data_IF_748198255233
#
_entry.id   IF_748198255233
#
_cell.length_a   1.000
_cell.length_b   1.000
_cell.length_c   1.000
_cell.angle_alpha   90.00
_cell.angle_beta   90.00
_cell.angle_gamma   90.00
#
_symmetry.space_group_name_H-M   'P 1'
#
loop_
_entity.id
_entity.type
_entity.pdbx_description
1 polymer ?
#
# COMPACT_ATOMS: atom_id res chain seq x y z
N UNK A 1 -38.46 -32.44 52.82
CA UNK A 1 -37.93 -32.42 51.80
C UNK A 1 -37.61 -34.03 51.50
N UNK A 2 -38.13 -34.20 49.88
CA UNK A 2 -38.59 -35.71 49.72
C UNK A 2 -36.87 -36.12 49.22
N UNK A 3 -36.38 -37.18 50.11
CA UNK A 3 -34.94 -37.61 49.80
C UNK A 3 -34.39 -38.05 48.52
N UNK A 4 -35.85 -38.97 48.01
CA UNK A 4 -35.72 -39.39 46.42
C UNK A 4 -35.69 -38.23 45.30
N UNK A 5 -35.93 -37.16 45.39
CA UNK A 5 -35.86 -36.20 44.16
C UNK A 5 -34.51 -35.61 44.15
N UNK A 6 -33.63 -35.80 45.47
CA UNK A 6 -32.62 -35.11 45.44
C UNK A 6 -31.67 -35.86 44.67
N UNK A 7 -31.63 -37.13 44.93
CA UNK A 7 -30.85 -37.92 44.69
C UNK A 7 -30.81 -37.77 42.93
N UNK A 8 -32.09 -37.54 42.00
CA UNK A 8 -31.87 -37.29 40.60
C UNK A 8 -31.43 -35.99 40.59
N UNK A 9 -31.63 -34.89 41.39
CA UNK A 9 -31.05 -33.65 40.92
C UNK A 9 -30.02 -33.43 41.21
N UNK A 10 -28.96 -33.65 42.02
CA UNK A 10 -27.49 -34.04 41.82
C UNK A 10 -26.54 -34.44 40.40
N UNK A 11 -26.74 -35.46 39.98
CA UNK A 11 -26.92 -35.87 38.37
C UNK A 11 -27.03 -35.14 37.60
N UNK A 12 -27.98 -34.29 37.64
CA UNK A 12 -28.36 -33.45 36.37
C UNK A 12 -27.63 -32.31 36.16
N UNK A 13 -27.75 -31.76 37.76
CA UNK A 13 -26.80 -30.81 38.45
C UNK A 13 -25.21 -30.77 37.85
N UNK A 14 -24.51 -31.78 37.85
CA UNK A 14 -23.19 -32.47 37.29
C UNK A 14 -22.99 -32.01 36.03
N UNK A 15 -24.30 -33.33 35.96
CA UNK A 15 -24.15 -33.07 34.17
C UNK A 15 -23.89 -31.54 32.85
N UNK A 16 -25.19 -30.49 33.90
CA UNK A 16 -25.26 -29.27 33.63
C UNK A 16 -23.58 -28.59 33.66
N UNK A 17 -23.16 -28.98 35.11
CA UNK A 17 -22.29 -27.94 35.36
C UNK A 17 -20.47 -28.69 33.88
N UNK A 18 -20.69 -30.03 33.97
CA UNK A 18 -19.62 -30.47 33.89
C UNK A 18 -19.86 -30.01 32.00
N UNK A 19 -20.96 -29.92 31.66
CA UNK A 19 -21.55 -29.42 29.68
C UNK A 19 -21.24 -27.95 29.78
N UNK A 20 -21.84 -27.04 31.02
CA UNK A 20 -21.32 -26.19 30.63
C UNK A 20 -19.67 -25.66 30.83
N UNK A 21 -18.98 -26.63 31.68
CA UNK A 21 -17.32 -26.22 31.86
C UNK A 21 -16.83 -26.54 30.44
N UNK A 22 -17.11 -27.89 29.72
CA UNK A 22 -16.94 -28.42 28.19
C UNK A 22 -17.32 -27.52 27.17
N UNK A 23 -18.42 -26.76 27.56
CA UNK A 23 -19.15 -25.63 26.38
C UNK A 23 -17.72 -24.20 26.75
N UNK A 24 -17.69 -24.22 27.69
CA UNK A 24 -16.80 -22.79 28.11
C UNK A 24 -15.36 -23.33 27.94
N UNK A 25 -14.80 -24.51 28.13
CA UNK A 25 -12.94 -24.79 27.48
C UNK A 25 -13.68 -24.93 26.07
N UNK A 26 -14.46 -25.37 25.43
CA UNK A 26 -14.67 -25.76 23.99
C UNK A 26 -14.53 -23.97 23.43
N UNK A 27 -15.06 -23.30 23.90
CA UNK A 27 -15.27 -21.28 23.67
C UNK A 27 -14.23 -20.75 24.01
N UNK A 28 -13.08 -21.20 24.32
CA UNK A 28 -11.48 -20.72 24.72
C UNK A 28 -10.58 -21.66 24.16
N UNK A 29 -11.19 -21.73 22.58
CA UNK A 29 -9.63 -22.38 22.27
C UNK A 29 -9.27 -20.68 21.88
N UNK A 30 -7.72 -20.80 22.74
CA UNK A 30 -6.74 -19.57 22.11
C UNK A 30 -6.84 -19.26 20.80
N UNK A 31 -7.82 -18.09 20.04
CA UNK A 31 -6.75 -18.14 19.21
C UNK A 31 -6.01 -17.49 18.82
N UNK A 32 -5.03 -18.29 18.30
CA UNK A 32 -3.68 -18.00 18.84
C UNK A 32 -3.46 -17.01 17.07
N UNK A 33 -3.30 -15.44 17.77
CA UNK A 33 -2.44 -14.95 16.29
C UNK A 33 -1.10 -14.87 16.81
N UNK A 34 -0.36 -14.86 15.16
CA UNK A 34 0.76 -14.87 15.07
C UNK A 34 1.27 -12.95 15.43
N UNK A 35 1.77 -12.50 15.65
CA UNK A 35 2.67 -11.03 15.69
C UNK A 35 3.88 -10.61 15.10
N UNK A 36 4.37 -10.65 13.47
CA UNK A 36 5.47 -10.86 13.02
C UNK A 36 5.91 -9.25 12.83
N UNK A 37 7.44 -9.09 12.86
CA UNK A 37 7.80 -7.49 12.49
C UNK A 37 9.04 -7.37 11.93
N UNK A 38 8.95 -6.60 11.22
CA UNK A 38 10.32 -6.50 11.01
C UNK A 38 11.05 -5.76 10.04
N UNK A 39 11.93 -5.26 8.78
CA UNK A 39 12.74 -4.23 8.39
C UNK A 39 12.53 -4.55 6.60
N UNK A 40 11.85 -4.21 5.60
CA UNK A 40 11.90 -4.49 4.31
C UNK A 40 11.48 -3.34 3.51
N UNK A 41 11.93 -3.36 2.16
CA UNK A 41 11.59 -1.96 1.29
C UNK A 41 11.67 -1.06 1.82
N UNK A 42 13.18 -0.70 2.69
CA UNK A 42 13.18 0.48 3.19
C UNK A 42 12.50 1.13 4.41
N UNK A 43 11.36 0.09 4.89
CA UNK A 43 9.93 0.76 6.05
C UNK A 43 10.23 -0.87 6.44
N UNK A 44 9.60 -0.52 8.14
CA UNK A 44 9.08 -1.59 8.83
C UNK A 44 7.73 -2.31 8.22
N UNK A 45 7.75 -3.67 9.22
CA UNK A 45 6.28 -4.01 8.25
C UNK A 45 6.00 -4.95 9.67
N UNK A 46 4.59 -5.29 9.87
CA UNK A 46 3.84 -5.67 10.90
C UNK A 46 2.51 -6.77 10.26
N UNK A 47 2.88 -7.89 10.71
CA UNK A 47 1.67 -8.96 10.27
C UNK A 47 0.95 -9.19 11.29
N UNK A 48 -0.22 -9.48 11.26
CA UNK A 48 -1.14 -10.21 12.25
C UNK A 48 -1.55 -11.41 11.72
N UNK A 49 -1.53 -12.60 12.12
CA UNK A 49 -2.56 -13.17 11.34
C UNK A 49 -2.89 -13.84 12.21
N UNK A 50 -4.11 -15.28 12.11
CA UNK A 50 -4.69 -16.43 12.88
C UNK A 50 -3.86 -17.51 12.31
N UNK A 51 -2.87 -18.38 13.44
CA UNK A 51 -2.18 -19.31 13.13
C UNK A 51 -1.58 -20.14 14.15
N UNK A 52 -1.59 -21.31 14.06
CA UNK A 52 -1.11 -21.93 15.51
C UNK A 52 0.45 -22.20 14.95
N UNK A 53 1.31 -22.12 13.77
CA UNK A 53 2.23 -21.61 13.34
C UNK A 53 2.67 -20.37 12.87
N UNK A 54 4.09 -20.16 13.35
CA UNK A 54 4.98 -18.83 13.07
C UNK A 54 5.53 -18.80 11.47
N UNK A 55 5.21 -18.00 10.68
CA UNK A 55 5.38 -17.75 9.28
C UNK A 55 6.46 -17.36 9.03
N UNK A 56 6.99 -16.41 10.17
CA UNK A 56 8.09 -15.31 9.56
C UNK A 56 9.02 -15.25 9.01
N UNK A 57 9.50 -16.68 8.65
CA UNK A 57 10.38 -16.87 8.07
C UNK A 57 9.90 -17.12 6.26
N UNK A 58 9.13 -17.56 6.11
CA UNK A 58 8.37 -17.50 4.64
C UNK A 58 7.90 -16.35 4.43
N UNK A 59 7.31 -15.79 5.13
CA UNK A 59 6.93 -14.14 4.84
C UNK A 59 8.08 -13.58 4.08
N UNK A 60 8.94 -13.18 5.24
CA UNK A 60 10.28 -12.98 4.92
C UNK A 60 11.14 -13.41 3.56
N UNK A 61 10.99 -14.60 3.52
CA UNK A 61 11.76 -15.30 2.12
C UNK A 61 10.88 -14.41 1.13
N UNK A 62 9.42 -14.22 0.81
CA UNK A 62 8.85 -14.07 -0.22
C UNK A 62 8.77 -12.32 -0.01
N UNK A 63 9.07 -11.86 0.47
CA UNK A 63 9.37 -10.71 0.49
C UNK A 63 10.35 -10.54 -0.14
N UNK A 64 11.68 -10.62 0.08
CA UNK A 64 12.74 -11.11 -0.27
C UNK A 64 13.03 -11.31 -1.70
N UNK A 65 12.23 -11.46 -1.99
CA UNK A 65 11.89 -12.01 -4.23
C UNK A 65 11.09 -10.99 -4.38
N UNK A 66 10.12 -10.81 -3.58
CA UNK A 66 9.75 -8.60 -4.06
C UNK A 66 11.19 -8.23 -4.16
N UNK A 67 11.77 -8.09 -3.32
CA UNK A 67 12.93 -7.11 -3.44
C UNK A 67 13.95 -7.65 -4.28
N UNK A 68 13.84 -8.37 -4.54
CA UNK A 68 15.14 -9.05 -5.60
C UNK A 68 14.37 -8.89 -7.29
N UNK A 69 13.70 -8.71 -7.18
CA UNK A 69 12.37 -8.09 -8.37
C UNK A 69 12.56 -6.65 -8.98
N UNK A 70 12.23 -5.91 -7.82
CA UNK A 70 11.50 -4.56 -8.02
C UNK A 70 12.32 -3.67 -7.45
N UNK A 71 13.04 -3.93 -6.38
CA UNK A 71 13.88 -2.95 -5.87
C UNK A 71 14.70 -2.27 -6.34
N UNK A 72 14.68 -0.92 -6.92
CA UNK A 72 15.98 -0.51 -7.83
C UNK A 72 16.84 0.41 -6.73
N UNK A 73 16.97 0.06 -5.45
CA UNK A 73 17.87 -0.13 -4.46
C UNK A 73 18.94 -1.08 -3.89
N UNK A 74 18.11 -2.45 -4.54
CA UNK A 74 19.32 -3.43 -4.42
C UNK A 74 19.73 -3.53 -5.89
N UNK A 75 21.03 -3.51 -6.00
CA UNK A 75 21.95 -3.15 -7.16
C UNK A 75 21.65 -4.88 -7.91
N UNK A 76 21.79 -5.94 -7.50
CA UNK A 76 21.62 -7.05 -8.12
C UNK A 76 19.95 -7.30 -8.82
N UNK A 77 19.13 -6.48 -8.59
CA UNK A 77 17.47 -6.34 -8.59
C UNK A 77 17.32 -6.75 -9.78
N UNK A 78 15.84 -7.20 -10.73
CA UNK A 78 15.67 -7.57 -11.90
C UNK A 78 15.85 -5.52 -12.27
N UNK A 79 14.88 -5.26 -12.25
CA UNK A 79 14.96 -3.67 -12.06
C UNK A 79 16.16 -3.02 -12.28
N UNK A 80 17.07 -2.99 -11.65
CA UNK A 80 18.14 -2.51 -11.19
C UNK A 80 18.98 -2.85 -12.89
N UNK A 81 18.95 -4.13 -13.02
CA UNK A 81 19.68 -5.01 -14.43
C UNK A 81 19.36 -3.80 -15.63
N UNK A 82 17.67 -3.84 -15.56
CA UNK A 82 17.60 -3.10 -17.02
C UNK A 82 17.22 -1.99 -16.68
N UNK A 83 17.41 -1.15 -15.41
CA UNK A 83 17.69 0.04 -15.51
C UNK A 83 19.49 -0.06 -15.87
N UNK A 84 20.15 -0.65 -16.00
CA UNK A 84 21.52 -0.49 -16.46
C UNK A 84 21.99 -0.94 -18.00
N UNK A 85 20.91 -1.70 -18.54
CA UNK A 85 20.58 -2.21 -20.34
C UNK A 85 21.36 -3.66 -20.16
N UNK A 86 21.15 -4.30 -19.12
CA UNK A 86 21.87 -5.60 -18.88
C UNK A 86 20.86 -6.58 -19.34
N UNK A 87 19.56 -6.08 -20.32
CA UNK A 87 19.16 -6.98 -20.87
C UNK A 87 18.39 -8.46 -20.21
N UNK A 88 17.81 -8.68 -18.75
CA UNK A 88 17.54 -9.47 -18.01
C UNK A 88 16.30 -10.24 -18.44
N UNK A 89 15.73 -11.10 -18.68
CA UNK A 89 14.53 -12.20 -18.65
C UNK A 89 13.78 -11.57 -16.96
N UNK A 90 12.91 -10.81 -17.09
CA UNK A 90 11.97 -10.88 -16.17
C UNK A 90 11.28 -12.00 -15.68
N UNK A 91 10.90 -12.16 -14.48
CA UNK A 91 10.26 -13.15 -13.40
C UNK A 91 8.74 -12.63 -13.48
N UNK A 92 7.77 -13.73 -13.12
CA UNK A 92 6.40 -13.23 -12.81
C UNK A 92 6.47 -12.44 -12.28
N UNK A 93 6.62 -11.59 -11.08
CA UNK A 93 6.63 -10.79 -10.09
C UNK A 93 6.78 -9.66 -10.82
N UNK A 94 7.94 -9.41 -11.73
CA UNK A 94 8.20 -8.10 -12.27
C UNK A 94 6.81 -7.99 -13.44
N UNK A 95 6.60 -9.20 -13.98
CA UNK A 95 5.95 -8.87 -14.82
C UNK A 95 4.34 -9.06 -14.69
N UNK A 96 3.70 -8.93 -13.12
CA UNK A 96 2.15 -8.87 -12.57
C UNK A 96 2.55 -7.41 -12.57
N UNK A 97 3.63 -6.65 -12.00
CA UNK A 97 3.68 -4.81 -11.51
C UNK A 97 3.56 -4.56 -12.58
N UNK A 98 4.68 -4.73 -13.96
CA UNK A 98 4.71 -4.33 -15.34
C UNK A 98 3.43 -3.92 -15.88
N UNK A 99 2.49 -5.10 -16.22
CA UNK A 99 1.21 -4.95 -16.59
C UNK A 99 0.21 -4.15 -15.83
N UNK A 100 0.57 -4.12 -14.77
CA UNK A 100 -0.61 -3.70 -13.99
C UNK A 100 0.06 -1.78 -13.75
N UNK A 101 0.94 -1.40 -13.82
CA UNK A 101 1.34 -0.68 -13.84
C UNK A 101 1.22 0.54 -15.20
N UNK A 102 1.20 -0.70 -16.59
CA UNK A 102 0.77 -0.21 -17.58
C UNK A 102 -1.17 0.08 -17.88
N UNK A 103 -1.68 -0.61 -17.51
CA UNK A 103 -2.92 -0.45 -16.82
C UNK A 103 -3.50 0.45 -16.17
N UNK A 104 -2.70 1.08 -15.55
CA UNK A 104 -3.11 1.91 -14.00
C UNK A 104 -2.31 3.65 -15.19
N UNK A 105 -1.19 3.57 -15.38
CA UNK A 105 -0.38 4.52 -16.43
C UNK A 105 -1.32 4.72 -17.59
N UNK A 106 -2.39 3.97 -18.07
CA UNK A 106 -3.39 4.15 -19.36
C UNK A 106 -4.59 4.95 -18.92
N UNK A 107 -4.72 4.32 -17.48
CA UNK A 107 -6.55 4.55 -16.98
C UNK A 107 -6.22 6.28 -16.08
N UNK A 108 -4.68 6.35 -16.08
CA UNK A 108 -4.88 7.40 -15.22
C UNK A 108 -3.95 9.01 -16.17
N UNK A 109 -4.07 8.36 -17.86
CA UNK A 109 -3.45 9.13 -18.80
C UNK A 109 -2.04 9.49 -18.43
N UNK A 110 -1.11 8.60 -17.70
CA UNK A 110 0.75 8.83 -17.63
C UNK A 110 0.81 9.96 -16.13
N UNK A 111 -0.40 9.86 -15.34
CA UNK A 111 -0.13 10.30 -13.74
C UNK A 111 0.27 9.38 -13.05
N UNK A 112 0.38 8.33 -13.01
CA UNK A 112 1.06 7.63 -12.87
C UNK A 112 1.66 6.86 -14.02
N UNK A 113 3.38 6.61 -13.58
CA UNK A 113 4.20 6.17 -14.61
C UNK A 113 5.56 5.16 -13.90
N UNK A 114 6.10 4.69 -14.12
CA UNK A 114 6.60 3.82 -13.77
C UNK A 114 8.02 4.12 -14.62
N UNK A 115 8.02 4.86 -15.62
CA UNK A 115 9.63 5.45 -16.01
C UNK A 115 10.01 6.79 -15.42
N UNK A 116 9.26 7.04 -14.40
CA UNK A 116 9.63 8.85 -14.07
C UNK A 116 10.92 8.80 -12.82
N UNK A 117 11.49 7.74 -13.20
CA UNK A 117 12.45 7.85 -11.92
C UNK A 117 14.25 8.96 -12.13
N UNK A 118 14.30 9.08 -13.89
CA UNK A 118 15.05 10.00 -14.28
C UNK A 118 14.36 11.18 -13.53
N UNK A 119 13.38 12.05 -13.53
CA UNK A 119 13.27 13.21 -12.48
C UNK A 119 12.92 13.42 -11.11
N UNK A 120 12.66 11.94 -10.76
CA UNK A 120 12.59 12.05 -9.26
C UNK A 120 13.86 12.19 -8.60
N UNK A 121 15.06 11.64 -9.70
CA UNK A 121 16.43 11.82 -9.00
C UNK A 121 16.91 12.69 -9.57
N UNK A 122 16.58 13.72 -9.94
CA UNK A 122 16.84 14.61 -10.66
C UNK A 122 16.42 16.30 -9.31
N UNK A 123 15.18 15.83 -9.18
CA UNK A 123 14.67 16.45 -8.26
C UNK A 123 14.93 16.11 -6.38
N UNK A 124 15.71 15.42 -6.41
CA UNK A 124 16.49 15.10 -5.59
C UNK A 124 16.08 14.33 -4.30
N UNK A 125 14.51 13.53 -4.68
CA UNK A 125 13.74 12.51 -4.27
C UNK A 125 14.43 11.19 -4.20
N UNK A 126 15.50 11.05 -5.28
CA UNK A 126 15.78 9.34 -5.68
C UNK A 126 17.38 9.25 -5.06
N UNK A 127 18.25 8.78 -6.12
CA UNK A 127 19.71 8.48 -5.61
C UNK A 127 20.51 9.97 -5.39
N UNK A 128 20.18 10.88 -6.12
CA UNK A 128 20.81 12.30 -5.98
C UNK A 128 20.09 12.91 -4.35
N UNK A 129 21.18 13.67 -3.76
CA UNK A 129 20.82 14.66 -3.09
C UNK A 129 20.30 16.14 -3.96
N UNK A 130 19.43 16.89 -2.96
CA UNK A 130 18.29 17.94 -4.18
C UNK A 130 19.02 19.29 -4.26
N UNK A 131 19.42 19.29 -6.10
CA UNK A 131 19.51 20.96 -6.27
C UNK A 131 18.15 21.10 -7.10
N UNK A 132 17.13 22.26 -7.40
CA UNK A 132 16.76 22.43 -7.81
C UNK A 132 17.00 22.17 -9.16
N UNK A 133 16.77 21.54 -10.42
CA UNK A 133 17.11 21.36 -12.10
C UNK A 133 16.79 22.44 -12.43
N UNK A 134 17.29 22.86 -13.52
CA UNK A 134 17.11 24.16 -14.64
C UNK A 134 15.87 23.57 -15.89
N UNK A 135 15.74 24.45 -15.84
CA UNK A 135 14.17 24.08 -16.66
C UNK A 135 14.80 23.17 -18.18
N UNK A 136 15.92 23.74 -18.47
CA UNK A 136 16.53 22.27 -19.59
C UNK A 136 16.94 20.84 -19.17
N UNK A 137 17.77 20.51 -18.08
CA UNK A 137 17.39 19.59 -17.81
C UNK A 137 16.54 18.98 -17.79
N UNK A 138 15.20 19.15 -16.92
CA UNK A 138 13.89 18.68 -16.93
C UNK A 138 13.65 18.48 -17.92
N UNK A 139 13.34 19.29 -19.29
CA UNK A 139 13.21 19.52 -20.50
C UNK A 139 13.65 18.28 -21.66
N UNK A 140 15.00 17.59 -21.39
CA UNK A 140 15.48 16.75 -21.49
C UNK A 140 15.21 15.21 -20.69
N UNK A 141 15.52 15.41 -20.08
CA UNK A 141 14.89 14.01 -18.78
C UNK A 141 13.39 13.80 -19.36
N UNK A 142 12.40 14.86 -19.24
CA UNK A 142 10.97 14.36 -20.54
C UNK A 142 10.93 13.67 -21.11
N UNK A 143 12.00 13.53 -22.12
CA UNK A 143 12.15 12.39 -23.57
C UNK A 143 12.05 11.16 -23.00
N UNK A 144 13.00 11.21 -21.76
CA UNK A 144 13.06 9.52 -21.33
C UNK A 144 11.78 9.01 -20.34
N UNK A 145 10.87 10.18 -19.94
CA UNK A 145 9.91 9.60 -19.33
C UNK A 145 8.91 9.37 -20.15
N UNK A 146 7.83 8.69 -19.95
CA UNK A 146 6.53 7.76 -20.50
C UNK A 146 6.54 6.19 -20.83
N UNK A 147 5.44 5.90 -19.93
CA UNK A 147 5.28 4.36 -20.43
C UNK A 147 4.95 3.81 -21.11
N UNK A 148 4.83 4.38 -22.26
CA UNK A 148 4.49 4.28 -23.83
C UNK A 148 5.54 3.79 -24.21
N UNK A 149 6.60 4.44 -23.66
CA UNK A 149 8.49 3.98 -24.44
C UNK A 149 8.95 2.54 -23.64
N UNK A 150 8.20 2.01 -23.09
CA UNK A 150 8.88 0.73 -22.48
C UNK A 150 7.54 -0.62 -23.11
N UNK A 151 8.55 -1.53 -23.52
CA UNK A 151 7.08 -2.27 -23.53
C UNK A 151 7.71 -4.06 -22.92
N UNK A 152 7.13 -4.65 -22.35
CA UNK A 152 7.29 -6.23 -22.16
C UNK A 152 7.21 -6.94 -23.77
N UNK A 153 8.45 -7.83 -23.82
CA UNK A 153 8.64 -8.39 -25.31
C UNK A 153 8.06 -9.83 -24.65
N UNK A 154 7.56 -10.87 -25.32
CA UNK A 154 6.84 -12.21 -25.80
C UNK A 154 8.39 -12.84 -24.72
N UNK A 155 9.32 -12.71 -25.06
CA UNK A 155 9.98 -13.54 -24.56
C UNK A 155 10.53 -13.06 -23.15
N UNK A 156 9.83 -12.26 -22.43
CA UNK A 156 10.03 -12.13 -20.92
C UNK A 156 11.16 -10.66 -20.85
N UNK A 157 11.25 -10.08 -22.03
CA UNK A 157 12.38 -8.68 -21.96
C UNK A 157 11.59 -7.15 -21.82
N UNK A 158 12.61 -6.64 -21.15
CA UNK A 158 11.93 -5.10 -21.67
C UNK A 158 12.79 -4.51 -22.26
N UNK A 159 12.03 -4.16 -23.45
CA UNK A 159 12.55 -2.77 -24.43
C UNK A 159 12.13 -1.37 -24.04
N UNK A 160 13.29 -0.94 -24.47
CA UNK A 160 13.54 0.26 -23.94
C UNK A 160 13.47 1.27 -25.30
N UNK A 161 12.85 2.43 -25.26
CA UNK A 161 13.20 2.96 -27.10
C UNK A 161 14.55 4.08 -26.35
N UNK A 162 14.77 4.37 -25.63
CA UNK A 162 15.77 5.44 -25.48
C UNK A 162 16.96 4.33 -24.15
N UNK A 163 17.58 4.22 -24.39
CA UNK A 163 18.48 3.30 -23.19
C UNK A 163 18.59 4.53 -21.52
N UNK A 164 18.45 5.38 -21.99
CA UNK A 164 18.41 6.41 -20.67
C UNK A 164 17.40 6.16 -19.93
N UNK A 165 16.19 5.69 -20.12
CA UNK A 165 15.23 5.17 -19.62
C UNK A 165 15.28 4.49 -18.41
N UNK A 166 14.72 5.44 -17.19
CA UNK A 166 15.13 3.83 -15.82
C UNK A 166 13.48 3.79 -15.29
N UNK A 167 13.21 2.86 -14.49
CA UNK A 167 11.97 1.76 -14.26
C UNK A 167 11.89 2.39 -13.05
N UNK A 168 11.25 2.91 -12.07
CA UNK A 168 10.71 2.69 -10.34
C UNK A 168 9.26 2.49 -10.05
N UNK A 169 9.50 1.29 -9.63
CA UNK A 169 8.44 0.82 -8.68
C UNK A 169 8.08 0.78 -7.68
N UNK A 170 8.71 2.01 -7.03
CA UNK A 170 8.70 2.62 -5.54
C UNK A 170 7.06 2.94 -5.11
N UNK A 171 6.45 3.17 -5.77
CA UNK A 171 4.87 3.62 -5.79
C UNK A 171 3.87 2.70 -6.37
N UNK A 172 4.29 1.35 -6.39
CA UNK A 172 3.38 0.54 -6.11
C UNK A 172 4.12 -1.01 -5.68
N UNK A 173 4.98 -1.21 -5.39
CA UNK A 173 5.85 -2.08 -4.83
C UNK A 173 5.75 -2.45 -3.25
N UNK A 174 5.39 -1.77 -2.49
CA UNK A 174 4.99 -1.94 -1.10
C UNK A 174 3.84 -2.84 -1.13
N UNK A 175 2.67 -2.51 -1.58
CA UNK A 175 1.80 -2.75 -2.01
C UNK A 175 1.39 -4.41 -2.34
N UNK A 176 2.13 -4.35 -3.50
CA UNK A 176 2.90 -5.43 -4.46
C UNK A 176 3.16 -6.65 -3.19
N UNK A 177 4.33 -5.98 -2.19
CA UNK A 177 4.65 -6.91 -1.49
C UNK A 177 3.32 -7.19 -0.44
N UNK A 178 2.59 -6.49 0.19
CA UNK A 178 1.55 -6.59 1.12
C UNK A 178 0.65 -8.02 0.82
N UNK A 179 0.27 -8.00 -0.69
CA UNK A 179 -0.39 -8.84 -1.95
C UNK A 179 0.55 -10.29 -2.07
N UNK A 180 1.33 -10.22 -2.33
CA UNK A 180 2.28 -11.62 -1.98
C UNK A 180 2.13 -12.21 -1.08
N UNK A 181 2.38 -11.46 0.43
CA UNK A 181 2.08 -11.86 1.89
C UNK A 181 0.63 -12.61 2.43
N UNK A 182 -0.55 -11.64 1.37
CA UNK A 182 -1.60 -12.01 1.65
C UNK A 182 -2.02 -13.49 0.43
N UNK A 183 -1.18 -13.46 -0.88
CA UNK A 183 -1.43 -14.64 -1.55
C UNK A 183 -0.84 -16.35 -0.63
N UNK A 184 0.38 -15.98 0.35
CA UNK A 184 0.92 -16.87 1.00
C UNK A 184 0.09 -17.51 1.91
N UNK A 185 -0.39 -15.87 3.15
CA UNK A 185 -1.28 -16.75 4.22
C UNK A 185 -2.55 -17.40 3.31
N UNK A 186 -3.07 -16.76 2.67
CA UNK A 186 -4.39 -17.38 1.71
C UNK A 186 -3.51 -19.09 1.41
N UNK A 187 -2.71 -19.02 0.59
CA UNK A 187 -2.43 -20.29 0.43
C UNK A 187 -2.09 -21.53 1.63
N UNK A 188 -1.87 -21.31 2.92
CA UNK A 188 -1.85 -21.70 3.73
C UNK A 188 -3.32 -22.05 5.00
N UNK A 189 -4.01 -21.27 4.02
CA UNK A 189 -5.46 -21.99 4.54
C UNK A 189 -6.22 -20.54 5.54
N UNK A 190 -5.07 -19.75 5.61
CA UNK A 190 -5.33 -18.30 6.84
C UNK A 190 -6.33 -17.51 6.52
N UNK A 191 -6.92 -17.45 7.36
CA UNK A 191 -8.05 -16.37 6.76
C UNK A 191 -8.92 -15.38 7.41
N UNK A 192 -7.98 -14.94 8.56
CA UNK A 192 -7.98 -13.85 9.96
C UNK A 192 -6.52 -13.35 9.26
N UNK A 193 -6.27 -12.34 8.93
CA UNK A 193 -5.14 -11.24 9.06
C UNK A 193 -4.91 -10.12 9.00
N UNK A 194 -4.33 -9.23 8.71
CA UNK A 194 -3.45 -7.91 8.56
C UNK A 194 -1.75 -7.70 8.17
N UNK A 195 -2.17 -6.94 7.12
CA UNK A 195 -0.68 -7.16 6.71
C UNK A 195 -0.31 -5.28 6.48
N UNK A 196 0.83 -5.11 6.65
CA UNK A 196 1.31 -4.18 6.80
C UNK A 196 2.59 -3.50 6.52
N UNK A 197 2.79 -2.85 5.52
CA UNK A 197 4.24 -2.62 4.91
C UNK A 197 3.97 -1.00 4.57
N UNK A 198 4.75 -0.60 5.77
CA UNK A 198 4.98 1.06 5.35
C UNK A 198 3.81 2.11 5.23
N UNK A 199 3.01 1.38 5.65
CA UNK A 199 1.22 2.13 5.33
C UNK A 199 0.38 1.64 4.36
N UNK A 200 0.89 0.60 3.79
CA UNK A 200 0.20 0.06 2.60
C UNK A 200 -0.48 -1.03 3.48
N UNK A 201 -2.26 -1.86 3.38
CA UNK A 201 -2.54 -2.82 4.14
C UNK A 201 -3.11 -3.35 3.12
N UNK A 202 -2.96 -5.11 4.08
CA UNK A 202 -4.10 -5.61 3.46
C UNK A 202 -4.98 -6.39 4.12
N UNK A 203 -6.18 -6.46 4.69
CA UNK A 203 -6.95 -7.01 5.57
C UNK A 203 -8.09 -8.29 5.24
N UNK A 204 -7.96 -9.05 5.64
CA UNK A 204 -8.98 -10.34 5.72
C UNK A 204 -9.34 -10.79 7.15
N UNK A 205 -10.96 -11.22 6.54
CA UNK A 205 -11.65 -11.85 8.26
C UNK A 205 -11.66 -11.21 9.10
N UNK A 206 -11.40 -11.60 10.41
CA UNK A 206 -11.69 -10.67 12.02
C UNK A 206 -10.31 -10.76 12.22
N UNK A 207 -10.36 -10.11 13.27
CA UNK A 207 -9.39 -9.53 14.49
C UNK A 207 -8.91 -10.65 15.79
N UNK A 208 -9.04 -10.52 16.63
CA UNK A 208 -8.56 -11.51 17.75
C UNK A 208 -9.86 -11.31 18.62
N UNK A 209 -10.50 -9.85 18.39
CA UNK A 209 -11.64 -9.90 19.38
C UNK A 209 -12.83 -10.35 18.23
N UNK A 210 -12.92 -10.94 16.74
CA UNK A 210 -13.72 -11.54 16.21
C UNK A 210 -14.35 -10.22 15.52
N UNK A 211 -13.61 -8.69 15.37
CA UNK A 211 -14.77 -7.62 14.81
C UNK A 211 -13.76 -7.26 13.38
N UNK A 212 -13.98 -6.57 12.56
CA UNK A 212 -13.43 -6.16 11.58
C UNK A 212 -12.20 -5.29 12.06
N UNK A 213 -11.34 -5.29 11.49
CA UNK A 213 -10.13 -4.72 11.16
C UNK A 213 -9.67 -2.93 11.21
N UNK A 214 -9.35 -2.04 12.40
CA UNK A 214 -9.58 -1.09 12.30
C UNK A 214 -8.31 -0.34 12.04
N UNK A 215 -8.53 0.66 10.72
CA UNK A 215 -7.00 1.31 10.42
C UNK A 215 -7.29 2.41 10.42
N UNK A 216 -6.29 3.07 11.04
CA UNK A 216 -6.01 4.87 11.60
C UNK A 216 -5.69 5.34 9.35
N UNK A 217 -6.38 6.55 9.43
CA UNK A 217 -5.99 7.53 8.78
C UNK A 217 -5.60 8.59 9.14
N UNK A 218 -3.96 8.74 8.97
CA UNK A 218 -3.29 10.23 9.36
C UNK A 218 -3.84 11.31 9.38
N UNK A 219 -3.32 12.07 10.12
CA UNK A 219 -4.03 13.44 9.36
C UNK A 219 -2.57 13.77 8.98
N UNK A 220 -2.66 14.59 8.28
CA UNK A 220 -1.58 15.00 7.20
C UNK A 220 -0.22 16.55 7.28
N UNK A 221 0.19 15.94 8.77
CA UNK A 221 1.21 17.26 9.26
C UNK A 221 2.40 17.21 8.55
N UNK A 222 2.99 18.21 8.66
CA UNK A 222 4.15 18.48 8.40
C UNK A 222 5.10 17.94 9.40
N UNK A 223 5.70 16.40 9.53
CA UNK A 223 6.35 15.84 10.46
C UNK A 223 7.56 15.07 9.61
N UNK A 224 8.65 15.16 9.00
CA UNK A 224 9.31 14.65 8.20
C UNK A 224 9.90 13.57 9.11
N UNK A 225 9.85 13.25 10.62
CA UNK A 225 10.49 12.23 11.27
C UNK A 225 9.34 10.98 11.82
N UNK A 226 8.17 11.53 11.31
CA UNK A 226 6.92 10.74 11.31
C UNK A 226 6.57 10.45 12.96
N UNK A 227 6.85 11.50 13.61
CA UNK A 227 6.66 11.11 15.04
C UNK A 227 5.77 11.61 15.76
N UNK A 228 4.62 12.28 15.07
CA UNK A 228 3.26 12.94 15.30
C UNK A 228 2.12 11.73 14.47
N UNK A 229 1.67 10.82 15.07
CA UNK A 229 0.69 10.01 14.72
C UNK A 229 -0.48 10.41 14.72
N UNK A 230 -0.89 11.51 14.99
CA UNK A 230 -2.51 11.63 15.04
C UNK A 230 -3.09 11.26 14.01
N UNK A 231 -4.47 10.91 14.47
CA UNK A 231 -5.14 9.73 13.93
C UNK A 231 -5.71 10.99 13.12
N UNK A 232 -6.85 11.00 11.51
CA UNK A 232 -7.89 11.67 11.06
C UNK A 232 -8.79 11.06 11.43
N UNK A 233 -8.90 10.28 10.86
CA UNK A 233 -10.27 9.19 11.18
C UNK A 233 -9.71 7.88 11.15
N UNK A 234 -10.37 6.83 11.31
CA UNK A 234 -10.70 4.87 11.55
C UNK A 234 -11.30 4.30 10.68
N UNK A 235 -11.04 3.44 9.73
CA UNK A 235 -11.33 3.01 9.05
C UNK A 235 -11.96 1.75 9.34
N UNK A 236 -13.40 1.33 9.91
CA UNK A 236 -13.47 -0.28 9.81
C UNK A 236 -13.50 -1.09 8.75
N UNK A 237 -12.48 -1.85 8.50
CA UNK A 237 -12.64 -2.41 7.34
C UNK A 237 -12.14 -4.20 7.21
N UNK A 238 -12.25 -5.23 6.36
CA UNK A 238 -12.37 -6.49 6.12
C UNK A 238 -12.41 -6.53 4.85
N UNK A 239 -11.40 -8.03 4.57
CA UNK A 239 -11.84 -8.65 2.89
C UNK A 239 -11.24 -7.04 1.85
N UNK A 240 -10.14 -6.31 2.27
CA UNK A 240 -9.98 -5.36 1.16
C UNK A 240 -7.95 -4.53 1.27
N UNK A 241 -7.97 -3.97 0.55
CA UNK A 241 -6.55 -3.39 0.55
C UNK A 241 -6.46 -1.64 0.81
N UNK A 242 -5.82 -1.33 1.20
CA UNK A 242 -5.69 -0.16 1.23
C UNK A 242 -4.02 0.68 1.36
N UNK A 243 -3.87 1.95 0.42
CA UNK A 243 -2.62 2.53 0.41
C UNK A 243 -2.71 4.04 0.69
N UNK A 244 -1.81 4.99 0.74
CA UNK A 244 -2.22 6.14 1.74
C UNK A 244 -0.63 6.80 0.72
N UNK A 245 -1.15 8.00 -0.19
CA UNK A 245 0.12 8.39 -0.51
C UNK A 245 -0.39 10.04 -0.19
N UNK A 246 0.74 10.73 0.46
CA UNK A 246 0.62 12.20 0.84
C UNK A 246 1.79 12.81 0.26
N UNK A 247 2.06 14.67 0.36
CA UNK A 247 3.25 15.11 0.37
C UNK A 247 3.64 16.16 1.75
N UNK A 248 3.39 15.20 2.47
CA UNK A 248 3.43 15.61 4.11
C UNK A 248 4.79 15.16 4.87
N UNK A 249 5.17 14.58 4.20
CA UNK A 249 6.26 13.02 4.67
C UNK A 249 7.85 13.39 4.41
N UNK A 250 7.68 13.64 2.69
CA UNK A 250 8.56 13.29 2.36
C UNK A 250 9.12 15.05 0.95
N UNK A 251 9.70 15.87 1.48
CA UNK A 251 9.33 17.18 1.10
C UNK A 251 10.82 18.01 1.46
N UNK A 252 11.03 18.95 1.27
CA UNK A 252 12.34 20.23 1.48
C UNK A 252 11.64 21.41 0.97
N UNK A 253 12.32 22.30 1.78
CA UNK A 253 11.59 23.75 1.35
C UNK A 253 12.83 24.88 0.34
N UNK A 254 12.77 25.44 -0.39
CA UNK A 254 13.79 26.08 -0.75
C UNK A 254 13.49 27.48 -1.34
N UNK A 255 13.96 28.82 -0.99
CA UNK A 255 13.37 29.77 -1.52
C UNK A 255 11.59 30.18 -1.01
N UNK A 256 11.42 29.70 0.33
CA UNK A 256 10.17 29.91 0.63
C UNK A 256 9.16 28.84 -0.22
N UNK A 257 9.32 28.08 -0.69
CA UNK A 257 8.89 27.49 -2.08
C UNK A 257 9.22 26.25 -1.17
N UNK A 258 8.16 25.20 -1.03
CA UNK A 258 7.92 23.51 -0.94
C UNK A 258 7.74 22.96 -2.01
N UNK A 259 8.71 21.81 -2.24
CA UNK A 259 8.97 20.80 -2.88
C UNK A 259 8.44 19.14 -3.00
N UNK A 260 7.31 18.70 -2.97
CA UNK A 260 7.12 17.41 -2.72
C UNK A 260 7.93 16.47 -3.30
N UNK A 261 8.26 15.12 -2.63
CA UNK A 261 8.37 14.01 -3.45
C UNK A 261 7.32 13.69 -4.84
N UNK A 262 6.18 13.76 -4.78
CA UNK A 262 5.38 13.53 -5.86
C UNK A 262 5.75 14.13 -7.09
N UNK A 263 6.16 13.75 -7.91
CA UNK A 263 6.61 14.42 -9.36
C UNK A 263 5.65 14.12 -10.63
N UNK A 264 4.67 15.08 -11.27
CA UNK A 264 3.97 14.45 -11.96
C UNK A 264 4.93 14.38 -13.41
N UNK A 265 4.66 12.89 -14.47
CA UNK A 265 5.58 12.48 -15.05
C UNK A 265 5.11 13.21 -16.59
N UNK A 266 4.08 14.08 -16.53
CA UNK A 266 3.45 14.97 -17.77
C UNK A 266 3.90 15.62 -17.57
N UNK A 267 4.75 16.98 -16.48
CA UNK A 267 5.45 18.26 -16.74
C UNK A 267 6.92 18.25 -16.73
N UNK A 268 6.61 17.14 -15.52
CA UNK A 268 8.20 16.84 -15.42
C UNK A 268 8.46 18.18 -13.47
N UNK A 269 7.76 18.22 -12.85
CA UNK A 269 7.90 19.35 -11.85
C UNK A 269 7.32 18.39 -10.72
N UNK A 270 7.67 18.78 -9.32
CA UNK A 270 6.67 18.37 -8.68
C UNK A 270 5.27 19.15 -8.48
N UNK A 271 4.04 18.09 -8.30
CA UNK A 271 2.84 18.61 -7.85
C UNK A 271 2.52 20.09 -6.86
N UNK A 272 2.18 20.73 -6.86
CA UNK A 272 1.59 22.06 -6.57
C UNK A 272 0.01 22.13 -6.69
N UNK A 273 -0.78 21.75 -5.95
CA UNK A 273 -2.48 21.54 -5.60
C UNK A 273 -2.49 21.45 -4.53
N UNK A 274 -3.77 21.49 -4.19
CA UNK A 274 -4.58 21.64 -2.48
C UNK A 274 -4.56 20.24 -2.38
N UNK A 275 -4.31 18.54 -2.58
CA UNK A 275 -4.47 17.79 -2.56
C UNK A 275 -3.04 17.31 -1.47
N UNK A 276 -3.30 16.72 0.22
CA UNK A 276 -2.65 16.79 0.92
C UNK A 276 -2.15 15.09 1.10
N UNK A 277 -3.33 14.90 0.87
CA UNK A 277 -3.24 13.20 1.19
C UNK A 277 -4.49 12.14 0.09
N UNK A 278 -3.91 11.28 0.04
CA UNK A 278 -4.87 10.89 -1.00
C UNK A 278 -4.78 9.12 -0.28
N UNK A 279 -6.08 8.17 0.20
CA UNK A 279 -6.12 7.47 0.85
C UNK A 279 -6.81 6.05 0.26
N UNK A 280 -6.70 5.31 -0.42
CA UNK A 280 -7.57 4.60 -1.60
C UNK A 280 -7.52 3.36 -1.14
N UNK A 281 -8.67 2.70 -1.39
CA UNK A 281 -9.20 1.33 -0.53
C UNK A 281 -9.63 0.20 -2.15
N UNK A 282 -8.76 -0.89 -2.44
CA UNK A 282 -9.34 -1.51 -3.26
C UNK A 282 -9.03 -3.23 -3.20
N UNK A 283 -9.40 -3.81 -4.32
CA UNK A 283 -9.50 -5.24 -4.06
C UNK A 283 -7.90 -6.22 -3.71
N UNK A 284 -6.80 -5.35 -4.24
CA UNK A 284 -5.84 -5.77 -4.04
C UNK A 284 -4.46 -4.52 -3.46
N UNK A 285 -3.46 -4.38 -3.06
CA UNK A 285 -3.15 -3.25 -2.38
C UNK A 285 -1.59 -2.30 -3.23
N UNK A 286 -1.89 -3.66 -4.30
CA UNK A 286 -0.42 -3.23 -5.24
C UNK A 286 -1.45 -2.15 -6.19
N UNK A 287 -2.78 -2.52 -6.43
CA UNK A 287 -3.97 -1.17 -7.14
C UNK A 287 -4.02 -0.18 -6.39
N UNK A 288 -4.13 0.05 -5.13
CA UNK A 288 -4.42 0.76 -4.06
C UNK A 288 -3.14 1.82 -3.76
N UNK A 289 -2.15 0.97 -3.93
CA UNK A 289 -0.77 1.98 -3.91
C UNK A 289 -0.28 3.31 -5.02
N UNK A 290 -0.62 2.41 -6.07
CA UNK A 290 -0.54 2.80 -7.73
C UNK A 290 -1.55 3.64 -8.28
N UNK A 291 -2.48 3.82 -7.34
CA UNK A 291 -4.13 5.06 -7.84
C UNK A 291 -3.67 5.71 -6.62
N UNK A 292 -3.42 5.79 -5.04
CA UNK A 292 -3.23 6.66 -4.35
C UNK A 292 -2.16 8.15 -4.72
N UNK A 293 -1.34 7.39 -5.29
CA UNK A 293 0.43 8.17 -5.53
C UNK A 293 -0.54 8.87 -7.30
N UNK A 294 -1.60 7.83 -8.28
CA UNK A 294 -2.10 8.72 -8.98
C UNK A 294 -2.86 9.96 -8.78
N UNK A 295 -3.33 9.94 -7.59
CA UNK A 295 -4.39 10.75 -7.15
C UNK A 295 -3.31 12.27 -6.93
N UNK A 296 -2.23 11.74 -6.06
CA UNK A 296 -1.60 12.85 -5.90
C UNK A 296 -0.96 13.46 -6.70
N UNK A 297 -0.66 13.01 -7.87
CA UNK A 297 -0.50 13.68 -9.14
C UNK A 297 -1.77 14.26 -9.94
N UNK A 298 -2.21 14.01 -9.82
CA UNK A 298 -3.83 14.48 -10.89
C UNK A 298 -4.28 15.75 -9.87
N UNK A 299 -4.28 15.44 -8.74
CA UNK A 299 -5.24 16.53 -7.54
C UNK A 299 -6.83 16.09 -7.42
N UNK A 300 -7.31 16.78 -6.53
CA UNK A 300 -8.50 16.64 -6.03
C UNK A 300 -9.41 16.10 -7.33
N UNK A 301 -9.65 17.25 -8.21
CA UNK A 301 -10.89 17.16 -9.42
C UNK A 301 -10.51 15.84 -10.56
N UNK A 302 -9.42 16.15 -10.49
CA UNK A 302 -9.39 14.35 -11.51
C UNK A 302 -9.31 13.08 -10.96
N UNK A 303 -8.83 13.14 -9.79
CA UNK A 303 -9.09 12.20 -9.46
C UNK A 303 -10.54 11.64 -8.87
N UNK A 304 -11.57 12.96 -8.77
CA UNK A 304 -12.72 12.17 -8.53
C UNK A 304 -13.46 11.82 -10.01
N UNK A 305 -12.88 12.19 -11.01
CA UNK A 305 -13.41 11.76 -12.27
C UNK A 305 -12.86 10.54 -12.16
N UNK A 306 -11.71 10.15 -12.47
CA UNK A 306 -11.40 8.41 -12.23
C UNK A 306 -12.26 7.85 -10.94
N UNK A 307 -12.79 7.50 -9.96
CA UNK A 307 -13.06 7.52 -9.17
C UNK A 307 -14.73 7.28 -9.37
N UNK A 308 -15.55 8.32 -10.44
CA UNK A 308 -16.99 7.71 -11.06
C UNK A 308 -16.41 7.04 -12.11
N UNK A 309 -15.63 5.94 -13.08
CA UNK A 309 -15.26 5.52 -13.58
C UNK A 309 -14.98 4.05 -13.02
N UNK A 310 -14.31 4.29 -12.19
CA UNK A 310 -14.17 2.47 -11.35
C UNK A 310 -14.60 3.04 -10.11
N UNK A 311 -15.99 2.14 -9.96
CA UNK A 311 -16.71 1.96 -8.57
C UNK A 311 -16.32 1.22 -7.67
N UNK A 312 -15.23 0.58 -8.16
CA UNK A 312 -14.15 -0.81 -7.50
C UNK A 312 -13.37 -0.20 -6.00
N UNK A 313 -12.76 1.16 -6.35
CA UNK A 313 -12.54 1.92 -5.73
C UNK A 313 -13.28 2.88 -5.08
N UNK A 314 -12.43 3.04 -3.63
CA UNK A 314 -12.86 3.67 -2.94
C UNK A 314 -11.62 4.98 -2.48
N UNK A 315 -11.82 6.11 -1.93
CA UNK A 315 -10.83 7.11 -1.62
C UNK A 315 -11.46 8.16 -0.43
N UNK A 316 -10.28 8.67 0.42
CA UNK A 316 -10.38 9.28 1.51
C UNK A 316 -9.74 10.56 0.91
N UNK A 317 -10.19 11.52 0.45
CA UNK A 317 -8.76 12.44 0.41
C UNK A 317 -9.07 13.69 1.71
N UNK A 318 -7.72 14.09 1.76
CA UNK A 318 -7.39 14.86 2.51
C UNK A 318 -7.02 16.37 1.69
N UNK A 319 -7.42 17.25 1.73
CA UNK A 319 -7.11 18.77 0.71
C UNK A 319 -7.16 20.21 1.73
N UNK A 320 -6.37 20.81 1.33
CA UNK A 320 -6.70 22.62 1.23
C UNK A 320 -7.98 23.36 0.88
N UNK A 321 -8.65 23.71 1.34
CA UNK A 321 -9.70 24.60 0.47
C UNK A 321 -9.17 26.18 -0.18
N UNK A 322 -10.51 27.13 -0.65
CA UNK A 322 -9.67 27.99 -0.73
C UNK A 322 -9.59 29.20 0.23
N UNK A 323 -10.11 28.63 1.36
CA UNK A 323 -10.18 29.61 2.53
C UNK A 323 -8.76 29.43 3.34
N UNK A 324 -7.94 28.01 3.02
CA UNK A 324 -6.50 27.58 3.80
C UNK A 324 -7.42 26.74 4.36
N UNK A 325 -8.26 26.12 4.98
CA UNK A 325 -8.69 25.23 5.98
C UNK A 325 -8.52 23.77 4.94
N UNK A 326 -8.28 22.87 6.18
CA UNK A 326 -8.07 21.35 5.61
C UNK A 326 -9.51 20.90 6.05
N UNK A 327 -9.74 20.42 4.62
CA UNK A 327 -11.07 19.58 4.70
C UNK A 327 -10.80 18.60 4.13
N UNK A 328 -12.14 17.56 3.94
CA UNK A 328 -12.02 16.34 3.76
C UNK A 328 -12.87 15.63 2.78
N UNK A 329 -12.85 14.91 1.73
CA UNK A 329 -13.71 14.03 0.72
C UNK A 329 -13.17 12.52 0.58
N UNK A 330 -14.54 12.25 0.57
CA UNK A 330 -14.63 10.42 0.35
C UNK A 330 -16.03 9.80 -0.16
N UNK A 331 -15.34 8.97 -1.14
CA UNK A 331 -16.25 8.15 -1.65
C UNK A 331 -17.40 7.74 -1.05
N UNK A 332 -18.91 7.77 -1.69
CA UNK A 332 -20.27 7.40 -1.04
C UNK A 332 -20.16 6.62 -0.97
N UNK A 333 -19.31 5.18 -1.02
CA UNK A 333 -18.99 4.14 -0.96
C UNK A 333 -18.62 3.38 0.64
N UNK A 334 -17.77 4.72 0.63
CA UNK A 334 -16.81 4.58 1.87
C UNK A 334 -17.48 4.93 3.09
N UNK A 335 -18.21 5.72 3.44
CA UNK A 335 -19.65 6.47 4.39
C UNK A 335 -19.66 5.51 5.60
N UNK A 336 -20.15 4.13 4.87
CA UNK A 336 -20.07 3.72 6.49
C UNK A 336 -18.92 2.35 7.08
N UNK A 337 -18.52 2.70 6.58
CA UNK A 337 -16.71 2.32 6.88
C UNK A 337 -15.93 3.29 7.87
N UNK A 338 -16.42 4.48 7.93
CA UNK A 338 -15.35 5.49 8.76
C UNK A 338 -16.23 5.71 10.03
N UNK A 339 -15.95 5.28 10.95
CA UNK A 339 -16.08 5.54 12.56
C UNK A 339 -15.96 6.73 13.29
N UNK A 340 -16.69 7.57 13.61
CA UNK A 340 -16.63 8.44 13.79
C UNK A 340 -16.03 8.78 15.75
#
# INVERSE_FOLDING_TARGET
MNKKKLIWQIPFLLFLVIGTVIILKQGQKNVNYQHDEGFIFGTVYHITYHSDTNLKKEIEAELKKVDESLSPFNKTSIISKVNRNENPAVNTMFKEVFLLAENISNETHGAFDITVAPLVNEWGFGFKKGVEPNKKVIDDLRKTVGYQKVKLTPDNHIQKQDPRIMLDCSAIAKGYGCDVVARLLSKKGINDYMIEIGGEIVTKGFNQKKESWRIGVNKPTEDSLNTNQELQTVLNVTDIAMATSGNYRNFYYKNGKKYAHTIDPNTGYPVQHSLLSATVLAKNCATADAYATSFMVMGLEKAKEILKQHSELMAYFIYTNDDGKTEVWYSPSLKEKILE
#
